data_IF_083832520057
#
_entry.id   IF_083832520057
#
_cell.length_a   1.000
_cell.length_b   1.000
_cell.length_c   1.000
_cell.angle_alpha   90.00
_cell.angle_beta   90.00
_cell.angle_gamma   90.00
#
_symmetry.space_group_name_H-M   'P 1'
#
loop_
_entity.id
_entity.type
_entity.pdbx_description
1 polymer ?
#
# COMPACT_ATOMS: atom_id res chain seq x y z
N UNK A 1 -9.44 -15.70 -16.24
CA UNK A 1 -9.07 -15.24 -14.68
C UNK A 1 -10.11 -14.78 -14.12
N UNK A 2 -10.48 -15.51 -13.19
CA UNK A 2 -11.64 -15.36 -12.46
C UNK A 2 -11.36 -13.52 -12.13
N UNK A 3 -12.46 -12.73 -12.01
CA UNK A 3 -12.83 -11.45 -11.59
C UNK A 3 -12.22 -11.31 -9.95
N UNK A 4 -12.24 -12.42 -8.89
CA UNK A 4 -12.27 -12.61 -7.86
C UNK A 4 -10.78 -12.60 -7.67
N UNK A 5 -10.34 -13.47 -8.43
CA UNK A 5 -9.01 -13.76 -8.38
C UNK A 5 -7.81 -12.69 -8.73
N UNK A 6 -8.45 -11.73 -9.90
CA UNK A 6 -7.55 -10.60 -9.93
C UNK A 6 -7.86 -9.53 -9.12
N UNK A 7 -9.20 -9.34 -8.31
CA UNK A 7 -8.96 -8.50 -6.70
C UNK A 7 -8.26 -9.30 -5.92
N UNK A 8 -7.95 -10.04 -5.65
CA UNK A 8 -7.42 -10.99 -4.88
C UNK A 8 -5.89 -10.39 -4.99
N UNK A 9 -5.07 -11.01 -6.07
CA UNK A 9 -3.63 -10.75 -6.61
C UNK A 9 -3.62 -8.84 -6.51
N UNK A 10 -4.39 -8.08 -6.97
CA UNK A 10 -4.76 -6.89 -6.76
C UNK A 10 -4.28 -5.79 -5.36
N UNK A 11 -5.04 -6.78 -4.80
CA UNK A 11 -5.03 -7.02 -2.98
C UNK A 11 -3.87 -7.12 -2.37
N UNK A 12 -3.09 -8.48 -2.52
CA UNK A 12 -2.32 -8.53 -2.02
C UNK A 12 -1.30 -7.20 -3.10
N UNK A 13 -0.91 -6.91 -4.22
CA UNK A 13 0.04 -6.11 -4.40
C UNK A 13 -0.54 -5.14 -3.58
N UNK A 14 -1.52 -4.32 -3.38
CA UNK A 14 -1.40 -3.11 -2.92
C UNK A 14 -0.91 -3.64 -1.16
N UNK A 15 -1.41 -4.24 -0.62
CA UNK A 15 -0.94 -4.78 0.73
C UNK A 15 0.65 -4.68 0.60
N UNK A 16 1.40 -5.26 -0.23
CA UNK A 16 2.56 -5.71 -0.17
C UNK A 16 3.79 -4.20 -1.11
N UNK A 17 3.06 -3.68 -1.75
CA UNK A 17 3.84 -2.18 -1.89
C UNK A 17 3.34 -1.43 -0.72
N UNK A 18 2.22 -1.47 0.10
CA UNK A 18 2.40 -0.31 1.24
C UNK A 18 3.57 -0.59 2.34
N UNK A 19 3.60 -2.12 2.41
CA UNK A 19 5.00 -2.54 3.68
C UNK A 19 5.86 -1.88 3.34
N UNK A 20 6.61 -2.33 1.71
CA UNK A 20 7.85 -2.23 1.26
C UNK A 20 8.08 -0.78 1.27
N UNK A 21 6.83 0.18 1.11
CA UNK A 21 7.15 1.56 1.06
C UNK A 21 7.22 1.82 2.52
N UNK A 22 6.68 1.47 3.51
CA UNK A 22 6.63 1.77 4.95
C UNK A 22 8.25 1.47 5.47
N UNK A 23 8.61 0.05 4.86
CA UNK A 23 9.88 -0.05 5.68
C UNK A 23 10.74 1.02 5.15
N UNK A 24 10.36 1.61 3.73
CA UNK A 24 11.61 2.34 2.84
C UNK A 24 11.83 3.37 4.22
N UNK A 25 10.66 4.11 4.54
CA UNK A 25 10.17 5.50 5.39
C UNK A 25 10.50 5.09 6.45
N UNK A 26 10.67 4.00 7.39
CA UNK A 26 10.92 3.92 8.49
C UNK A 26 13.24 4.24 8.71
N UNK A 27 13.52 3.21 6.98
CA UNK A 27 14.78 3.65 7.03
C UNK A 27 15.28 4.77 6.84
N UNK A 28 14.53 5.29 5.60
CA UNK A 28 14.95 6.82 5.31
C UNK A 28 14.83 8.31 6.70
N UNK A 29 13.50 7.96 7.51
CA UNK A 29 13.64 8.91 8.32
C UNK A 29 14.63 8.54 9.90
N UNK A 30 15.32 7.43 9.63
CA UNK A 30 15.97 6.89 10.71
C UNK A 30 17.80 7.40 10.15
N UNK A 31 17.82 6.87 8.62
CA UNK A 31 19.16 7.78 7.89
C UNK A 31 19.10 8.57 7.37
N UNK A 32 18.35 9.55 7.28
CA UNK A 32 18.66 10.71 6.30
C UNK A 32 16.94 11.69 6.98
N UNK A 33 17.07 12.01 7.89
CA UNK A 33 15.63 12.54 8.69
C UNK A 33 15.29 14.10 8.28
N UNK A 34 16.38 14.70 7.34
CA UNK A 34 16.43 16.13 6.94
C UNK A 34 15.70 15.64 5.51
N UNK A 35 15.91 14.63 4.97
CA UNK A 35 15.03 14.04 3.73
C UNK A 35 13.78 14.43 3.51
N UNK A 36 13.16 15.20 3.98
CA UNK A 36 11.45 16.07 4.49
C UNK A 36 10.81 15.69 2.60
N UNK A 37 11.79 16.19 1.75
CA UNK A 37 11.26 15.77 0.48
C UNK A 37 10.74 14.42 -0.11
N UNK A 38 11.76 13.58 0.76
CA UNK A 38 11.67 12.31 -0.18
C UNK A 38 10.54 11.08 1.09
N UNK A 39 11.05 12.10 2.07
CA UNK A 39 10.01 11.10 3.52
C UNK A 39 8.34 11.75 3.35
N UNK A 40 8.16 13.01 2.45
CA UNK A 40 6.96 13.18 2.11
C UNK A 40 5.94 12.30 0.82
N UNK A 41 6.87 12.41 0.06
CA UNK A 41 6.47 11.58 -1.17
C UNK A 41 6.26 10.14 -1.23
N UNK A 42 7.20 9.11 0.34
CA UNK A 42 6.83 8.16 0.53
C UNK A 42 5.49 8.38 1.55
N UNK A 43 5.40 9.09 2.20
CA UNK A 43 3.87 8.87 3.33
C UNK A 43 2.48 9.45 2.34
N UNK A 44 2.84 9.85 1.08
CA UNK A 44 2.10 10.09 -0.02
C UNK A 44 1.72 8.48 -0.35
N UNK A 45 2.85 8.48 -1.21
CA UNK A 45 2.60 6.95 -1.60
C UNK A 45 2.11 5.75 -0.57
N UNK A 46 2.07 5.84 0.54
CA UNK A 46 1.70 4.77 1.58
C UNK A 46 0.13 5.14 1.23
N UNK A 47 -0.19 6.01 1.44
CA UNK A 47 -1.64 6.63 2.02
C UNK A 47 -2.04 6.40 0.63
N UNK A 48 -1.86 6.31 -0.67
CA UNK A 48 -2.68 5.80 -2.19
C UNK A 48 -2.37 3.99 -1.98
N UNK A 49 -1.57 3.86 -1.61
CA UNK A 49 -1.36 1.96 -1.25
C UNK A 49 -2.63 1.68 -0.54
N UNK A 50 -2.54 2.57 0.90
CA UNK A 50 -3.57 2.23 1.80
C UNK A 50 -4.74 2.09 1.40
N UNK A 51 -5.47 3.26 0.47
CA UNK A 51 -6.98 3.63 0.46
C UNK A 51 -7.24 2.54 -1.05
N UNK A 52 -6.25 2.31 -2.17
CA UNK A 52 -6.56 1.26 -2.80
C UNK A 52 -6.43 0.04 -2.08
N UNK A 53 -5.97 -0.20 -1.41
CA UNK A 53 -5.61 -1.85 -0.31
C UNK A 53 -6.97 -2.02 0.06
N UNK A 54 -8.03 -1.10 0.89
CA UNK A 54 -8.92 -0.83 1.64
C UNK A 54 -10.12 -1.18 0.68
N UNK A 55 -9.96 -0.33 -0.42
CA UNK A 55 -11.31 -0.14 -1.31
C UNK A 55 -10.91 -1.95 -1.74
N UNK A 56 -9.96 -2.68 -2.33
CA UNK A 56 -9.62 -4.04 -2.70
C UNK A 56 -10.34 -4.91 -1.42
N UNK A 57 -9.74 -4.29 -0.40
CA UNK A 57 -10.51 -5.56 0.85
C UNK A 57 -12.14 -5.34 1.02
N UNK A 58 -12.29 -4.27 0.54
CA UNK A 58 -14.00 -3.78 1.08
C UNK A 58 -14.39 -5.07 -0.23
N UNK A 59 -14.31 -4.80 -1.50
CA UNK A 59 -14.80 -5.76 -2.75
C UNK A 59 -14.63 -6.86 -2.57
N UNK A 60 -13.92 -7.72 -2.21
CA UNK A 60 -13.36 -9.38 -1.50
C UNK A 60 -14.50 -9.45 -0.15
N UNK A 61 -14.64 -8.40 0.23
CA UNK A 61 -16.05 -9.02 1.34
C UNK A 61 -16.86 -9.28 0.93
N UNK A 62 -17.34 -8.18 -0.44
CA UNK A 62 -18.92 -8.13 -0.76
C UNK A 62 -19.17 -9.25 -1.23
N UNK A 63 -17.93 -9.81 -2.46
CA UNK A 63 -17.82 -11.14 -2.84
C UNK A 63 -18.21 -12.64 -1.87
N UNK A 64 -17.77 -12.28 -0.90
CA UNK A 64 -17.46 -13.33 0.18
C UNK A 64 -18.76 -13.44 1.25
N UNK A 65 -20.39 -12.75 1.04
CA UNK A 65 -21.38 -12.59 1.18
C UNK A 65 -22.05 -13.74 0.16
#
# INVERSE_FOLDING_TARGET
MDSLERIRQEYATASGKKQELAERLKRLEKEEPDNFHQIWILRDQIAYWEGKSEGLKFALDEFSK
#
